data_IF_312259235222
#
_entry.id   IF_312259235222
#
_cell.length_a   1.000
_cell.length_b   1.000
_cell.length_c   1.000
_cell.angle_alpha   90.00
_cell.angle_beta   90.00
_cell.angle_gamma   90.00
#
_symmetry.space_group_name_H-M   'P 1'
#
loop_
_entity.id
_entity.type
_entity.pdbx_description
1 polymer ?
#
# COMPACT_ATOMS: atom_id res chain seq x y z
N UNK A 1 101.23 40.36 118.15
CA UNK A 1 101.10 40.33 116.85
C UNK A 1 101.68 39.74 115.53
N UNK A 2 100.76 38.54 115.66
CA UNK A 2 101.46 37.69 114.38
C UNK A 2 100.18 37.26 113.57
N UNK A 3 99.44 37.92 113.00
CA UNK A 3 98.35 37.00 111.55
C UNK A 3 99.08 37.35 110.31
N UNK A 4 99.72 38.31 110.06
CA UNK A 4 100.12 38.95 108.78
C UNK A 4 101.24 38.20 107.71
N UNK A 5 102.22 37.32 108.30
CA UNK A 5 103.36 36.61 107.65
C UNK A 5 102.81 35.46 106.93
N UNK A 6 101.17 35.06 107.48
CA UNK A 6 100.75 33.48 107.25
C UNK A 6 99.85 34.01 105.16
N UNK A 7 99.42 35.17 105.71
CA UNK A 7 98.91 35.84 104.53
C UNK A 7 100.10 35.88 103.27
N UNK A 8 101.37 35.99 103.34
CA UNK A 8 102.42 36.53 102.00
C UNK A 8 102.75 35.18 101.53
N UNK A 9 102.90 33.90 102.91
CA UNK A 9 103.22 32.80 102.18
C UNK A 9 102.82 32.16 100.82
N UNK A 10 101.41 32.47 101.06
CA UNK A 10 100.22 31.57 99.66
C UNK A 10 99.94 32.57 99.01
N UNK A 11 100.73 34.13 98.76
CA UNK A 11 100.48 34.81 97.56
C UNK A 11 101.77 34.90 96.60
N UNK A 12 101.78 34.75 95.19
CA UNK A 12 102.97 35.13 94.72
C UNK A 12 102.47 36.75 93.60
N UNK A 13 103.18 37.67 93.45
CA UNK A 13 102.67 38.91 92.33
C UNK A 13 101.86 39.67 93.26
N UNK A 14 101.42 39.15 94.41
CA UNK A 14 99.87 40.32 94.76
C UNK A 14 98.35 39.50 94.86
N UNK A 15 98.56 38.10 94.48
CA UNK A 15 97.56 37.53 94.23
C UNK A 15 97.04 36.32 95.23
N UNK A 16 96.62 36.10 96.52
CA UNK A 16 95.90 34.66 97.23
C UNK A 16 96.03 33.52 96.47
N UNK A 17 96.33 32.63 96.98
CA UNK A 17 96.44 31.06 96.14
C UNK A 17 95.03 30.87 95.90
N UNK A 18 94.16 30.91 97.69
CA UNK A 18 92.99 30.40 97.66
C UNK A 18 91.51 31.39 96.59
N UNK A 19 91.96 32.77 96.40
CA UNK A 19 91.36 33.53 95.84
C UNK A 19 91.39 33.31 94.42
N UNK A 20 92.35 32.64 94.03
CA UNK A 20 92.88 32.13 92.56
C UNK A 20 91.90 31.21 92.08
N UNK A 21 92.09 30.04 93.32
CA UNK A 21 91.25 28.80 93.21
C UNK A 21 89.84 29.14 93.08
N UNK A 22 89.32 29.87 94.42
CA UNK A 22 87.85 29.99 94.21
C UNK A 22 87.20 31.04 93.49
N UNK A 23 88.50 31.62 92.30
CA UNK A 23 87.61 32.52 90.88
C UNK A 23 87.92 31.32 89.68
N UNK A 24 88.98 30.37 90.17
CA UNK A 24 88.89 29.63 88.77
C UNK A 24 87.75 28.22 88.89
N UNK A 25 87.30 28.13 90.07
CA UNK A 25 86.08 27.22 90.93
C UNK A 25 85.07 28.08 90.27
N UNK A 26 85.17 29.48 90.77
CA UNK A 26 83.28 29.86 90.07
C UNK A 26 83.37 30.01 88.94
N UNK A 27 84.57 30.31 87.69
CA UNK A 27 84.62 30.52 86.43
C UNK A 27 84.13 28.90 86.10
N UNK A 28 84.62 28.20 86.26
CA UNK A 28 84.25 26.56 85.94
C UNK A 28 83.02 26.35 86.40
N UNK A 29 82.38 26.36 87.24
CA UNK A 29 80.98 26.57 87.62
C UNK A 29 80.30 27.68 86.75
N UNK A 30 80.60 28.71 86.15
CA UNK A 30 79.59 29.50 85.48
C UNK A 30 79.73 28.82 83.79
N UNK A 31 81.07 28.18 83.23
CA UNK A 31 81.14 27.79 82.06
C UNK A 31 80.47 26.02 81.94
N UNK A 32 80.14 25.66 83.27
CA UNK A 32 79.88 24.42 82.90
C UNK A 32 77.96 24.66 83.10
N UNK A 33 77.38 26.19 83.61
CA UNK A 33 76.31 26.16 84.14
C UNK A 33 75.93 26.78 82.45
N UNK A 34 76.65 27.81 81.62
CA UNK A 34 76.61 27.85 80.30
C UNK A 34 76.50 27.02 79.55
N UNK A 35 77.46 25.98 79.40
CA UNK A 35 77.39 24.69 78.42
C UNK A 35 76.08 23.76 78.62
N UNK A 36 75.06 23.89 80.38
CA UNK A 36 74.45 22.92 80.03
C UNK A 36 72.93 23.63 79.49
N UNK A 37 73.30 24.76 79.66
CA UNK A 37 72.52 25.96 79.08
C UNK A 37 72.31 25.74 77.49
N UNK A 38 73.44 25.36 76.89
CA UNK A 38 73.49 25.58 75.24
C UNK A 38 73.10 23.72 74.68
N UNK A 39 73.53 22.93 75.55
CA UNK A 39 73.15 21.72 75.33
C UNK A 39 72.09 21.42 75.88
N UNK A 40 71.25 22.24 76.72
CA UNK A 40 69.90 21.97 76.74
C UNK A 40 69.02 22.39 75.57
N UNK A 41 69.65 23.83 75.35
CA UNK A 41 68.75 24.57 74.00
C UNK A 41 69.01 23.76 72.27
N UNK A 42 70.37 23.48 72.43
CA UNK A 42 70.51 22.22 71.43
C UNK A 42 69.74 21.58 71.52
N UNK A 43 69.36 20.46 72.29
CA UNK A 43 68.24 19.49 72.35
C UNK A 43 67.29 19.63 72.08
N UNK A 44 66.52 20.77 72.65
CA UNK A 44 65.39 21.43 72.41
C UNK A 44 64.98 22.01 71.04
N UNK A 45 65.70 22.53 70.28
CA UNK A 45 65.96 22.93 68.96
C UNK A 45 66.30 21.44 67.71
N UNK A 46 66.52 20.69 68.04
CA UNK A 46 66.65 19.48 67.46
C UNK A 46 65.76 18.66 67.74
N UNK A 47 64.56 18.72 69.04
CA UNK A 47 63.41 18.20 69.30
C UNK A 47 62.54 18.85 68.23
N UNK A 48 62.36 20.05 68.25
CA UNK A 48 61.62 21.21 67.30
C UNK A 48 62.09 20.68 65.80
N UNK A 49 63.06 20.62 65.96
CA UNK A 49 63.42 20.52 64.14
C UNK A 49 62.32 19.05 63.46
N UNK A 50 63.04 18.31 64.55
CA UNK A 50 62.26 16.39 64.31
C UNK A 50 60.83 16.84 64.48
N UNK A 51 60.15 17.21 65.04
CA UNK A 51 57.99 17.49 64.77
C UNK A 51 58.40 18.00 63.68
N UNK A 52 58.88 19.04 63.00
CA UNK A 52 58.54 19.82 62.20
C UNK A 52 58.42 19.11 60.72
N UNK A 53 59.60 18.26 60.55
CA UNK A 53 59.89 17.53 59.97
C UNK A 53 59.17 16.29 59.67
N UNK A 54 58.57 15.59 60.57
CA UNK A 54 57.33 14.96 60.81
C UNK A 54 55.95 15.46 60.62
N UNK A 55 55.55 16.49 60.88
CA UNK A 55 54.95 17.42 60.40
C UNK A 55 54.57 17.74 58.65
N UNK A 56 56.05 18.16 58.28
CA UNK A 56 56.04 18.68 57.32
C UNK A 56 56.14 17.16 56.28
N UNK A 57 56.92 16.21 56.39
CA UNK A 57 56.44 14.82 55.93
C UNK A 57 55.06 14.19 55.97
N UNK A 58 53.62 14.14 57.07
CA UNK A 58 52.94 14.29 57.02
C UNK A 58 51.74 15.42 56.26
N UNK A 59 52.62 16.29 55.89
CA UNK A 59 51.66 17.38 55.09
C UNK A 59 52.22 17.26 53.52
N UNK A 60 52.98 16.36 53.15
CA UNK A 60 53.29 16.48 51.93
C UNK A 60 52.40 15.01 51.42
N UNK A 61 52.74 13.65 52.22
CA UNK A 61 51.73 12.82 52.13
C UNK A 61 49.94 13.10 52.05
N UNK A 62 49.93 14.07 52.76
CA UNK A 62 47.89 14.18 52.96
C UNK A 62 48.01 15.10 51.58
N UNK A 63 48.80 15.96 51.16
CA UNK A 63 49.07 16.20 49.93
C UNK A 63 49.21 16.17 49.00
N UNK A 64 50.27 14.65 48.73
CA UNK A 64 49.90 13.79 47.76
C UNK A 64 48.76 13.21 47.39
N UNK A 65 47.62 12.72 48.22
CA UNK A 65 46.76 11.95 48.14
C UNK A 65 45.26 12.73 48.36
N UNK A 66 45.70 14.08 48.27
CA UNK A 66 44.23 15.23 48.01
C UNK A 66 44.59 15.55 46.56
N UNK A 67 45.90 15.30 46.21
CA UNK A 67 46.84 15.96 44.14
C UNK A 67 45.43 15.04 43.50
N UNK A 68 46.08 13.82 44.35
CA UNK A 68 45.58 12.09 43.46
C UNK A 68 44.00 12.13 43.18
N UNK A 69 43.59 12.43 44.37
CA UNK A 69 41.68 12.68 44.16
C UNK A 69 41.75 13.87 43.41
N UNK A 70 42.12 14.52 43.17
CA UNK A 70 41.74 16.33 42.31
C UNK A 70 41.88 15.29 41.06
N UNK A 71 43.21 14.79 40.48
CA UNK A 71 43.35 13.90 39.25
C UNK A 71 41.92 12.88 38.67
N UNK A 72 41.75 12.25 39.43
CA UNK A 72 40.58 11.35 39.77
C UNK A 72 39.59 12.03 39.27
N UNK A 73 39.12 12.82 40.03
CA UNK A 73 37.59 13.54 39.61
C UNK A 73 37.66 14.74 38.76
N UNK A 74 39.10 15.51 38.19
CA UNK A 74 39.18 15.88 37.02
C UNK A 74 39.05 14.88 35.67
N UNK A 75 39.55 13.57 35.63
CA UNK A 75 39.53 12.60 34.75
C UNK A 75 37.77 12.36 34.39
N UNK A 76 37.13 12.28 35.78
CA UNK A 76 35.92 11.49 35.47
C UNK A 76 34.55 12.69 35.25
N UNK A 77 35.21 14.24 35.48
CA UNK A 77 34.44 15.41 34.69
C UNK A 77 34.60 15.05 33.45
N UNK A 78 35.89 15.00 33.05
CA UNK A 78 36.01 15.19 31.31
C UNK A 78 35.43 14.24 30.81
N UNK A 79 35.23 12.81 31.53
CA UNK A 79 34.77 11.92 30.79
C UNK A 79 33.39 12.08 30.60
N UNK A 80 32.53 12.64 31.57
CA UNK A 80 31.37 12.84 31.98
C UNK A 80 31.03 14.34 30.81
N UNK A 81 31.94 15.25 30.86
CA UNK A 81 31.57 16.70 29.83
C UNK A 81 31.68 15.45 28.07
N UNK A 82 32.63 14.99 28.13
CA UNK A 82 32.87 13.99 26.85
C UNK A 82 31.04 13.18 26.36
N UNK A 83 31.10 12.34 27.42
CA UNK A 83 30.00 12.00 27.32
C UNK A 83 28.43 12.93 26.83
N UNK A 84 28.38 13.78 27.59
CA UNK A 84 27.48 14.57 27.42
C UNK A 84 27.26 15.36 26.35
N UNK A 85 28.48 15.74 25.75
CA UNK A 85 28.42 16.39 24.48
C UNK A 85 28.31 15.64 23.59
N UNK A 86 28.86 13.98 23.36
CA UNK A 86 28.21 13.22 22.60
C UNK A 86 26.61 13.12 22.48
N UNK A 87 26.12 12.80 23.71
CA UNK A 87 24.91 12.98 23.73
C UNK A 87 23.90 13.85 23.15
N UNK A 88 24.58 15.26 23.53
CA UNK A 88 23.62 16.25 23.15
C UNK A 88 23.39 16.29 21.20
N UNK A 89 25.14 15.74 21.13
CA UNK A 89 24.61 15.49 19.56
C UNK A 89 23.80 14.40 18.94
N UNK A 90 23.97 13.42 19.49
CA UNK A 90 23.00 12.56 19.15
C UNK A 90 21.50 12.92 19.32
N UNK A 91 20.95 13.90 20.14
CA UNK A 91 19.80 14.20 20.30
C UNK A 91 19.17 15.03 19.18
N UNK A 92 20.52 16.08 18.98
CA UNK A 92 20.20 16.93 17.99
C UNK A 92 20.04 16.26 16.21
N UNK A 93 20.85 15.13 16.35
CA UNK A 93 20.55 14.13 15.09
C UNK A 93 19.21 13.40 15.30
N UNK A 94 19.02 12.92 15.87
CA UNK A 94 17.62 12.38 16.13
C UNK A 94 16.29 13.08 15.86
N UNK A 95 16.70 14.32 16.42
CA UNK A 95 15.75 15.45 16.18
C UNK A 95 15.20 15.78 14.97
N UNK A 96 16.29 16.50 14.19
CA UNK A 96 16.18 16.47 12.77
C UNK A 96 15.97 15.02 11.81
N UNK A 97 16.01 14.02 12.27
CA UNK A 97 15.48 12.82 11.35
C UNK A 97 14.32 12.56 11.68
N UNK A 98 13.86 12.93 12.91
CA UNK A 98 12.30 13.10 13.40
C UNK A 98 11.72 14.32 12.55
N UNK A 99 11.87 15.10 12.38
CA UNK A 99 11.16 16.56 12.07
C UNK A 99 11.57 16.12 10.18
N UNK A 100 12.45 15.56 10.07
CA UNK A 100 12.14 15.13 8.40
C UNK A 100 11.27 14.00 8.25
N UNK A 101 10.98 12.77 8.68
CA UNK A 101 10.62 12.10 8.71
C UNK A 101 8.92 12.42 8.85
N UNK A 102 8.45 13.38 10.31
CA UNK A 102 7.12 14.03 10.29
C UNK A 102 6.72 14.76 8.44
N UNK A 103 7.56 15.66 8.36
CA UNK A 103 7.25 16.29 6.95
C UNK A 103 7.16 15.15 5.85
N UNK A 104 8.04 14.14 5.60
CA UNK A 104 7.76 13.55 4.43
C UNK A 104 6.16 12.51 4.94
N UNK A 105 5.88 12.07 6.63
CA UNK A 105 4.32 11.68 6.79
C UNK A 105 3.43 12.55 5.95
N UNK A 106 3.84 13.24 6.23
CA UNK A 106 2.38 14.29 6.13
C UNK A 106 2.27 14.97 4.73
N UNK A 107 3.44 14.48 4.20
CA UNK A 107 3.01 14.49 2.20
C UNK A 107 2.64 13.15 1.63
N UNK A 108 3.23 12.17 2.80
CA UNK A 108 2.60 11.19 1.94
C UNK A 108 0.77 10.96 1.88
N UNK A 109 0.37 11.40 3.41
CA UNK A 109 -1.06 11.96 3.58
C UNK A 109 -1.80 12.44 3.04
N UNK A 110 -1.38 13.61 2.80
CA UNK A 110 -1.64 14.87 1.70
C UNK A 110 -1.55 14.00 0.21
N UNK A 111 -0.77 12.58 -0.29
CA UNK A 111 -1.13 12.34 -1.72
C UNK A 111 -2.45 11.15 -1.40
N UNK A 112 -2.25 10.75 -0.13
CA UNK A 112 -3.16 9.56 -0.22
C UNK A 112 -4.55 10.29 0.01
N UNK A 113 -4.98 11.77 1.10
CA UNK A 113 -5.91 12.21 0.75
C UNK A 113 -6.03 12.61 -1.01
N UNK A 114 -5.73 13.06 -1.51
CA UNK A 114 -5.75 13.40 -3.21
C UNK A 114 -6.16 11.86 -3.98
N UNK A 115 -5.63 11.18 -3.29
CA UNK A 115 -5.81 9.72 -4.25
C UNK A 115 -7.18 9.43 -4.13
N UNK A 116 -7.72 8.94 -2.52
CA UNK A 116 -8.50 8.39 -2.15
C UNK A 116 -10.15 8.50 -3.03
N UNK A 117 -10.52 10.12 -3.13
CA UNK A 117 -11.38 10.28 -3.68
C UNK A 117 -11.73 9.92 -5.55
N UNK A 118 -10.02 9.69 -6.14
CA UNK A 118 -10.02 9.52 -7.58
C UNK A 118 -10.27 7.77 -7.35
N UNK A 119 -9.77 6.90 -6.27
CA UNK A 119 -9.96 5.90 -6.49
C UNK A 119 -11.60 5.48 -6.30
N UNK A 120 -11.96 5.76 -5.35
CA UNK A 120 -13.73 5.94 -5.18
C UNK A 120 -14.39 6.28 -6.45
N UNK A 121 -14.13 7.19 -7.06
CA UNK A 121 -14.57 7.50 -8.56
C UNK A 121 -14.50 6.59 -9.78
N UNK A 122 -13.32 6.07 -9.80
CA UNK A 122 -12.85 4.88 -10.52
C UNK A 122 -14.19 3.86 -10.52
N UNK A 123 -13.79 3.41 -9.32
CA UNK A 123 -14.87 2.22 -8.26
C UNK A 123 -16.25 2.20 -9.05
N UNK A 124 -16.71 3.49 -8.77
CA UNK A 124 -17.70 4.19 -9.40
C UNK A 124 -18.42 4.16 -10.54
N UNK A 125 -17.05 4.59 -11.32
CA UNK A 125 -17.81 4.62 -12.71
C UNK A 125 -17.45 3.01 -13.13
N UNK A 126 -16.82 2.25 -12.73
CA UNK A 126 -16.48 0.67 -13.07
C UNK A 126 -17.66 0.10 -13.32
N UNK A 127 -18.55 0.29 -11.91
CA UNK A 127 -19.74 -0.44 -11.87
C UNK A 127 -20.95 0.28 -12.83
N UNK A 128 -20.77 1.54 -13.06
CA UNK A 128 -21.65 2.35 -13.93
C UNK A 128 -21.80 2.05 -14.89
N UNK A 129 -20.11 2.06 -15.75
CA UNK A 129 -19.48 1.27 -17.22
C UNK A 129 -20.38 0.13 -16.98
N UNK A 130 -19.85 -1.49 -16.19
CA UNK A 130 -20.43 -2.28 -16.09
C UNK A 130 -21.74 -2.52 -16.58
N UNK A 131 -22.70 -1.27 -15.51
CA UNK A 131 -24.66 -1.69 -15.34
C UNK A 131 -24.41 -1.12 -17.25
N UNK A 132 -24.25 -0.33 -17.93
CA UNK A 132 -24.41 0.46 -19.18
C UNK A 132 -24.71 -0.56 -20.03
N UNK A 133 -23.16 -1.47 -20.17
CA UNK A 133 -22.56 -2.46 -20.76
C UNK A 133 -24.04 -3.80 -20.87
N UNK A 134 -24.19 -3.88 -19.95
CA UNK A 134 -25.20 -4.97 -19.78
C UNK A 134 -26.74 -4.43 -20.84
N UNK A 135 -26.70 -3.21 -19.90
CA UNK A 135 -28.08 -2.83 -20.41
C UNK A 135 -28.27 -2.65 -21.75
N UNK A 136 -27.20 -2.32 -22.50
CA UNK A 136 -26.95 -2.03 -24.06
C UNK A 136 -26.99 -3.15 -24.50
N UNK A 137 -26.28 -4.81 -23.77
CA UNK A 137 -26.55 -5.97 -24.39
C UNK A 137 -28.20 -6.65 -24.29
N UNK A 138 -28.31 -5.88 -23.11
CA UNK A 138 -30.04 -6.61 -23.65
C UNK A 138 -31.17 -5.90 -23.89
N UNK A 139 -30.73 -4.66 -24.26
CA UNK A 139 -31.47 -3.77 -25.30
C UNK A 139 -31.42 -4.50 -27.01
N UNK A 140 -30.21 -4.60 -27.24
CA UNK A 140 -29.46 -5.19 -28.30
C UNK A 140 -30.39 -6.21 -28.48
N UNK A 141 -30.00 -7.50 -27.28
CA UNK A 141 -30.47 -8.57 -27.98
C UNK A 141 -32.40 -8.76 -27.62
N UNK A 142 -33.22 -8.15 -27.14
CA UNK A 142 -34.44 -7.39 -27.26
C UNK A 142 -34.60 -7.38 -28.90
N UNK A 143 -33.98 -6.47 -29.12
CA UNK A 143 -34.30 -5.57 -30.77
C UNK A 143 -33.91 -6.94 -31.43
N UNK A 144 -32.82 -7.57 -31.58
CA UNK A 144 -32.49 -8.96 -32.08
C UNK A 144 -33.79 -10.08 -32.44
N UNK A 145 -34.05 -10.08 -30.88
CA UNK A 145 -35.34 -11.34 -30.77
C UNK A 145 -36.62 -10.95 -31.24
N UNK A 146 -36.94 -9.39 -31.29
CA UNK A 146 -37.97 -9.01 -31.64
C UNK A 146 -38.01 -8.89 -33.20
N UNK A 147 -36.92 -8.85 -33.87
CA UNK A 147 -36.81 -8.62 -35.25
C UNK A 147 -36.94 -9.96 -36.08
N UNK A 148 -36.21 -11.02 -35.53
CA UNK A 148 -36.45 -12.31 -35.60
C UNK A 148 -38.00 -13.07 -35.79
N UNK A 149 -38.63 -12.58 -34.68
CA UNK A 149 -40.15 -12.81 -34.77
C UNK A 149 -40.74 -12.35 -35.45
N UNK A 150 -40.92 -11.13 -35.78
CA UNK A 150 -41.20 -10.62 -36.36
C UNK A 150 -40.60 -11.21 -38.07
N UNK A 151 -39.85 -11.36 -38.41
CA UNK A 151 -39.09 -11.79 -39.91
C UNK A 151 -40.00 -13.35 -39.76
N UNK A 152 -39.97 -14.35 -38.81
CA UNK A 152 -40.11 -15.68 -38.94
C UNK A 152 -41.95 -15.84 -39.15
N UNK A 153 -42.63 -14.15 -38.43
CA UNK A 153 -43.98 -14.13 -38.67
C UNK A 153 -44.43 -14.16 -40.35
N UNK A 154 -43.18 -12.79 -40.79
CA UNK A 154 -43.59 -12.81 -42.46
C UNK A 154 -43.14 -13.90 -42.73
N UNK A 155 -42.41 -14.52 -42.69
CA UNK A 155 -42.08 -15.87 -43.50
C UNK A 155 -42.98 -17.05 -43.65
N UNK A 156 -43.95 -16.71 -42.22
CA UNK A 156 -45.18 -17.51 -41.87
C UNK A 156 -45.95 -17.54 -42.81
N UNK A 157 -46.72 -16.37 -42.62
CA UNK A 157 -47.53 -15.61 -43.35
C UNK A 157 -47.41 -15.53 -44.75
N UNK A 158 -46.24 -15.01 -45.51
CA UNK A 158 -45.84 -15.59 -47.21
C UNK A 158 -46.13 -17.29 -47.24
N UNK A 159 -45.53 -18.14 -46.52
CA UNK A 159 -45.74 -19.36 -46.50
C UNK A 159 -47.44 -19.80 -46.94
N UNK A 160 -47.96 -19.13 -46.16
CA UNK A 160 -49.38 -19.28 -45.70
C UNK A 160 -50.37 -18.80 -47.37
N UNK A 161 -49.95 -17.34 -47.36
CA UNK A 161 -50.37 -16.63 -48.80
C UNK A 161 -49.90 -17.33 -49.90
N UNK A 162 -48.90 -17.96 -50.31
CA UNK A 162 -48.48 -18.76 -51.52
C UNK A 162 -49.31 -20.26 -51.48
N UNK A 163 -49.33 -21.01 -50.19
CA UNK A 163 -50.18 -22.28 -50.31
C UNK A 163 -51.73 -21.56 -50.49
N UNK A 164 -52.06 -20.86 -50.23
CA UNK A 164 -53.49 -20.56 -50.54
C UNK A 164 -53.80 -19.90 -52.17
N UNK A 165 -52.20 -19.45 -52.88
CA UNK A 165 -52.13 -19.00 -54.31
C UNK A 165 -52.16 -20.05 -54.99
N UNK A 166 -51.20 -21.01 -54.54
CA UNK A 166 -51.16 -22.49 -55.32
C UNK A 166 -52.33 -22.81 -54.89
N UNK A 167 -53.30 -23.55 -54.03
CA UNK A 167 -54.61 -24.07 -53.78
C UNK A 167 -56.03 -23.22 -55.22
N UNK A 168 -55.53 -21.97 -55.01
CA UNK A 168 -56.67 -21.11 -55.68
C UNK A 168 -56.59 -21.45 -57.06
N UNK A 169 -55.27 -22.00 -57.21
CA UNK A 169 -54.60 -21.72 -58.89
C UNK A 169 -55.25 -23.09 -59.48
N UNK A 170 -55.15 -24.71 -58.35
CA UNK A 170 -55.21 -25.77 -58.56
C UNK A 170 -56.84 -25.85 -58.52
N UNK A 171 -57.95 -25.17 -57.92
CA UNK A 171 -58.97 -25.09 -58.08
C UNK A 171 -59.75 -24.79 -59.57
N UNK A 172 -59.00 -23.31 -59.63
CA UNK A 172 -59.29 -22.37 -60.98
C UNK A 172 -58.80 -23.54 -62.47
N UNK A 173 -57.85 -24.38 -61.97
CA UNK A 173 -56.99 -24.97 -63.37
C UNK A 173 -57.96 -26.65 -63.30
N UNK A 174 -58.29 -26.87 -62.16
CA UNK A 174 -59.64 -27.96 -62.25
C UNK A 174 -60.70 -27.80 -62.64
N UNK A 175 -61.58 -26.27 -62.52
CA UNK A 175 -62.67 -26.07 -63.01
C UNK A 175 -62.44 -25.89 -64.37
N UNK A 176 -61.19 -24.99 -65.22
CA UNK A 176 -61.18 -25.55 -66.14
C UNK A 176 -60.97 -26.66 -67.27
N UNK A 177 -60.95 -27.56 -66.16
CA UNK A 177 -60.14 -28.76 -66.95
C UNK A 177 -61.77 -29.90 -67.21
N UNK A 178 -63.04 -29.21 -65.67
CA UNK A 178 -64.08 -29.93 -66.17
C UNK A 178 -64.93 -28.83 -67.39
N UNK A 179 -64.69 -27.61 -67.36
CA UNK A 179 -65.13 -26.58 -68.51
C UNK A 179 -64.77 -27.32 -70.00
N UNK A 180 -63.49 -27.76 -70.00
CA UNK A 180 -63.07 -28.27 -70.75
C UNK A 180 -63.96 -29.87 -71.41
N UNK A 181 -64.37 -30.22 -70.07
CA UNK A 181 -64.83 -31.86 -70.55
C UNK A 181 -65.99 -31.63 -70.59
N UNK A 182 -66.97 -30.28 -70.26
CA UNK A 182 -68.35 -30.36 -70.56
C UNK A 182 -68.25 -29.70 -72.02
N UNK A 183 -67.72 -28.77 -72.79
CA UNK A 183 -67.36 -28.65 -73.96
C UNK A 183 -66.88 -29.64 -74.80
N UNK A 184 -66.06 -30.96 -74.51
CA UNK A 184 -66.06 -32.10 -75.27
C UNK A 184 -67.25 -32.89 -75.23
N UNK A 185 -67.88 -33.06 -74.39
CA UNK A 185 -69.40 -33.80 -73.78
C UNK A 185 -70.29 -32.95 -75.14
N UNK A 186 -70.24 -31.58 -74.94
CA UNK A 186 -71.08 -31.12 -75.89
C UNK A 186 -70.73 -31.00 -77.80
N UNK A 187 -69.57 -31.31 -77.49
CA UNK A 187 -69.06 -31.43 -78.97
C UNK A 187 -69.49 -32.60 -79.49
N UNK A 188 -69.40 -33.79 -78.42
CA UNK A 188 -69.71 -35.18 -78.73
C UNK A 188 -71.42 -35.55 -79.24
N UNK A 189 -71.92 -34.24 -77.95
CA UNK A 189 -73.74 -34.66 -78.40
C UNK A 189 -73.51 -33.75 -79.79
N UNK A 190 -73.15 -32.71 -80.39
CA UNK A 190 -73.42 -32.17 -81.56
C UNK A 190 -73.10 -33.44 -82.73
N UNK A 191 -71.96 -34.11 -82.31
CA UNK A 191 -71.68 -35.02 -83.45
C UNK A 191 -72.75 -35.79 -83.70
N UNK A 192 -73.96 -36.12 -82.67
CA UNK A 192 -74.79 -36.81 -82.13
C UNK A 192 -75.89 -36.70 -82.97
N UNK A 193 -76.43 -35.43 -82.23
CA UNK A 193 -76.96 -34.61 -82.89
C UNK A 193 -77.23 -34.58 -84.53
N UNK A 194 -76.18 -33.97 -85.19
CA UNK A 194 -75.73 -34.23 -86.22
C UNK A 194 -75.75 -35.71 -87.26
N UNK A 195 -75.80 -36.88 -86.66
CA UNK A 195 -76.15 -38.17 -86.85
C UNK A 195 -78.00 -38.43 -87.23
N UNK A 196 -78.07 -37.54 -86.26
CA UNK A 196 -79.57 -37.85 -85.86
C UNK A 196 -80.42 -36.98 -86.53
N UNK A 197 -79.66 -35.78 -87.44
CA UNK A 197 -80.37 -35.22 -88.40
C UNK A 197 -80.26 -35.87 -89.77
N UNK A 198 -79.24 -36.52 -89.60
CA UNK A 198 -78.85 -37.46 -90.79
C UNK A 198 -79.89 -38.27 -91.11
N UNK A 199 -80.27 -39.06 -89.78
CA UNK A 199 -81.01 -40.11 -90.08
C UNK A 199 -82.43 -39.30 -90.25
N UNK A 200 -83.04 -38.27 -89.61
CA UNK A 200 -84.18 -37.59 -89.73
C UNK A 200 -84.51 -37.42 -91.65
N UNK A 201 -83.04 -37.45 -91.99
CA UNK A 201 -83.18 -36.49 -93.53
C UNK A 201 -83.63 -38.00 -94.57
N UNK A 202 -82.89 -38.86 -93.45
CA UNK A 202 -83.14 -40.03 -94.40
C UNK A 202 -84.60 -40.62 -93.89
N UNK A 203 -85.05 -40.46 -93.07
CA UNK A 203 -86.49 -40.76 -92.74
C UNK A 203 -87.45 -40.17 -94.06
N UNK A 204 -86.87 -39.02 -93.83
CA UNK A 204 -87.50 -37.70 -95.00
C UNK A 204 -87.95 -38.32 -96.16
N UNK A 205 -86.67 -38.38 -96.69
CA UNK A 205 -86.31 -39.36 -98.06
C UNK A 205 -87.22 -40.16 -98.07
N UNK A 206 -87.38 -41.58 -97.13
CA UNK A 206 -87.82 -42.46 -97.26
C UNK A 206 -89.66 -42.41 -97.70
N UNK A 207 -89.85 -41.08 -96.37
CA UNK A 207 -91.64 -40.66 -96.61
C UNK A 207 -91.74 -39.92 -98.12
N UNK A 208 -90.70 -39.62 -98.61
CA UNK A 208 -90.80 -39.17 -100.11
C UNK A 208 -91.02 -39.94 -100.95
N UNK A 209 -90.85 -41.67 -100.78
CA UNK A 209 -90.92 -42.73 -101.82
C UNK A 209 -91.71 -43.32 -101.30
N UNK A 210 -92.47 -42.81 -100.52
CA UNK A 210 -94.12 -43.85 -99.96
C UNK A 210 -95.19 -43.43 -100.67
N UNK A 211 -95.80 -42.41 -101.52
CA UNK A 211 -96.81 -41.81 -101.76
C UNK A 211 -96.73 -42.06 -103.89
N UNK A 212 -96.70 -42.89 -104.59
CA UNK A 212 -97.54 -43.02 -105.72
C UNK A 212 -96.80 -43.77 -106.76
N UNK A 213 -97.02 -44.33 -107.68
CA UNK A 213 -98.94 -44.95 -107.93
C UNK A 213 -98.92 -46.22 -108.36
N UNK A 214 -100.30 -46.59 -108.65
CA UNK A 214 -100.36 -48.12 -109.56
C UNK A 214 -102.05 -47.89 -109.01
N UNK A 215 -102.64 -47.55 -110.67
CA UNK A 215 -103.46 -48.27 -111.85
C UNK A 215 -104.80 -49.53 -111.48
N UNK A 216 -105.67 -48.96 -112.06
CA UNK A 216 -106.11 -50.25 -112.66
C UNK A 216 -107.27 -51.26 -111.90
N UNK A 217 -108.55 -51.46 -112.39
CA UNK A 217 -109.59 -52.10 -113.58
C UNK A 217 -110.78 -51.84 -113.92
N UNK A 218 -111.79 -51.76 -114.80
CA UNK A 218 -112.29 -52.29 -115.57
C UNK A 218 -114.10 -52.19 -115.37
N UNK A 219 -114.90 -51.92 -116.12
CA UNK A 219 -116.18 -52.82 -116.62
C UNK A 219 -116.84 -51.95 -117.74
N UNK A 220 -117.01 -51.50 -118.70
CA UNK A 220 -117.79 -52.43 -119.79
C UNK A 220 -119.79 -52.06 -119.41
N UNK A 221 -120.14 -51.48 -120.33
CA UNK A 221 -121.49 -51.42 -120.88
C UNK A 221 -121.89 -52.68 -120.84
N UNK A 222 -123.31 -52.65 -120.26
CA UNK A 222 -124.69 -53.85 -119.64
C UNK A 222 -124.03 -55.05 -119.27
#
# INVERSE_FOLDING_TARGET
MEPVIEKFRTSLAGFHRGDVLHYVDKLVAQHRSQMAGLEEQLKQSREREKKLEEEMESLRQAHGSVSAEEAKVRASLEESTRTLTRLRGELSQTETKLAAARLELSRLHGQVNEMEPMAQKYDQLKDYVATVELDAHHKAQETIDEAKSKAEKIQADTRQWLDQVLAGYGTLRSEMDRLFQQMRDLGEMGIQFDQADQAAQKLQEQGQQGEEPASQQEECHE
#
